data_IF_016789424087
#
_entry.id   IF_016789424087
#
_cell.length_a   1.000
_cell.length_b   1.000
_cell.length_c   1.000
_cell.angle_alpha   90.00
_cell.angle_beta   90.00
_cell.angle_gamma   90.00
#
_symmetry.space_group_name_H-M   'P 1'
#
loop_
_entity.id
_entity.type
_entity.pdbx_description
1 polymer ?
#
# COMPACT_ATOMS: atom_id res chain seq x y z
N UNK A 1 25.97 11.90 -4.17
CA UNK A 1 25.00 10.49 -3.37
C UNK A 1 24.17 10.83 -2.40
N UNK A 2 25.49 10.86 -1.70
CA UNK A 2 25.16 11.74 0.25
C UNK A 2 24.22 12.75 -0.30
N UNK A 3 24.45 14.21 -1.44
CA UNK A 3 23.60 14.91 -1.32
C UNK A 3 22.45 14.96 -1.44
N UNK A 4 22.00 13.87 -2.56
CA UNK A 4 20.18 13.48 -2.99
C UNK A 4 19.54 12.24 -1.47
N UNK A 5 20.92 12.64 -0.44
CA UNK A 5 20.27 11.60 0.85
C UNK A 5 19.94 12.47 1.80
N UNK A 6 19.72 13.82 1.63
CA UNK A 6 19.94 14.54 2.55
C UNK A 6 20.47 14.90 3.60
N UNK A 7 21.84 14.36 3.57
CA UNK A 7 22.86 14.09 4.58
C UNK A 7 23.45 15.86 4.61
N UNK A 8 23.70 16.53 5.51
CA UNK A 8 24.36 18.06 5.99
C UNK A 8 25.62 17.85 5.29
N UNK A 9 25.60 19.48 4.59
CA UNK A 9 26.54 19.52 3.70
C UNK A 9 28.43 19.17 4.11
N UNK A 10 27.86 19.61 5.53
CA UNK A 10 29.49 19.74 6.35
C UNK A 10 29.84 18.08 6.86
N UNK A 11 28.64 17.08 6.76
CA UNK A 11 29.12 15.84 6.98
C UNK A 11 29.64 14.91 5.83
N UNK A 12 29.59 15.75 4.52
CA UNK A 12 29.87 14.97 3.51
C UNK A 12 31.88 14.55 2.84
N UNK A 13 32.55 15.61 3.54
CA UNK A 13 33.94 14.91 3.40
C UNK A 13 33.88 14.12 4.29
N UNK A 14 33.43 13.88 5.60
CA UNK A 14 33.52 13.26 6.59
C UNK A 14 32.88 11.50 6.21
N UNK A 15 32.04 11.69 5.28
CA UNK A 15 31.87 10.34 5.09
C UNK A 15 32.61 9.59 3.32
N UNK A 16 32.62 10.84 3.11
CA UNK A 16 33.86 10.38 1.65
C UNK A 16 34.87 9.99 2.73
N UNK A 17 35.49 10.23 3.28
CA UNK A 17 36.74 9.70 3.69
C UNK A 17 36.46 8.48 4.97
N UNK A 18 35.62 8.21 5.04
CA UNK A 18 34.80 7.07 6.05
C UNK A 18 34.62 5.81 4.75
N UNK A 19 33.69 6.17 3.87
CA UNK A 19 34.09 4.96 2.77
C UNK A 19 35.23 4.66 2.06
N UNK A 20 35.92 5.56 1.60
CA UNK A 20 37.38 5.58 1.55
C UNK A 20 38.16 4.78 2.61
N UNK A 21 38.02 4.87 3.49
CA UNK A 21 38.67 4.19 4.43
C UNK A 21 38.55 2.62 4.33
N UNK A 22 36.90 2.48 4.83
CA UNK A 22 36.34 1.27 4.43
C UNK A 22 36.82 0.45 3.05
N UNK A 23 36.89 0.96 2.52
CA UNK A 23 37.41 0.40 1.16
C UNK A 23 39.35 -0.03 1.20
N UNK A 24 39.87 0.81 1.60
CA UNK A 24 41.13 0.69 1.59
C UNK A 24 41.11 -0.82 2.78
N UNK A 25 40.41 -0.28 3.81
CA UNK A 25 40.41 -1.86 4.77
C UNK A 25 40.21 -2.81 4.39
N UNK A 26 38.68 -2.99 3.24
CA UNK A 26 38.32 -4.06 2.72
C UNK A 26 39.25 -4.68 1.89
N UNK A 27 40.25 -3.78 1.15
CA UNK A 27 40.69 -4.30 -0.18
C UNK A 27 42.55 -5.04 0.65
N UNK A 28 42.71 -4.63 1.62
CA UNK A 28 43.81 -4.99 2.43
C UNK A 28 43.27 -6.69 2.95
N UNK A 29 42.55 -6.26 3.52
CA UNK A 29 41.92 -7.32 4.24
C UNK A 29 41.55 -8.77 3.15
N UNK A 30 41.17 -8.30 1.78
CA UNK A 30 41.20 -9.40 0.59
C UNK A 30 42.35 -10.08 0.23
N UNK A 31 43.32 -9.08 0.15
CA UNK A 31 44.65 -9.39 -0.45
C UNK A 31 45.16 -10.70 0.77
N UNK A 32 45.19 -10.19 1.81
CA UNK A 32 45.39 -11.30 3.15
C UNK A 32 44.79 -12.58 2.80
N UNK A 33 43.65 -12.10 2.96
CA UNK A 33 42.43 -13.47 2.54
C UNK A 33 43.12 -14.07 1.45
N UNK A 34 43.35 -13.68 0.34
CA UNK A 34 43.16 -14.23 -0.76
C UNK A 34 45.03 -15.41 -1.18
N UNK A 35 46.09 -14.28 0.25
CA UNK A 35 46.97 -15.06 0.70
C UNK A 35 47.07 -16.43 0.98
N UNK A 36 46.05 -16.22 1.95
CA UNK A 36 45.40 -17.79 2.33
C UNK A 36 44.52 -18.78 2.37
N UNK A 37 43.40 -18.32 1.83
CA UNK A 37 42.37 -19.10 1.25
C UNK A 37 42.71 -19.32 -0.34
N UNK A 38 43.54 -19.17 -1.05
CA UNK A 38 43.96 -19.06 -2.59
C UNK A 38 42.69 -18.42 -3.42
N UNK A 39 43.21 -18.41 -4.58
CA UNK A 39 42.56 -17.02 -5.49
C UNK A 39 41.55 -17.85 -5.85
N UNK A 40 41.30 -18.97 -5.87
CA UNK A 40 39.81 -19.77 -6.51
C UNK A 40 38.43 -19.80 -5.40
N UNK A 41 39.17 -19.79 -3.96
CA UNK A 41 38.20 -20.04 -2.94
C UNK A 41 37.52 -17.96 -2.65
N UNK A 42 38.24 -17.28 -2.51
CA UNK A 42 37.80 -15.66 -2.40
C UNK A 42 36.74 -15.27 -3.83
N UNK A 43 36.57 -16.04 -5.24
CA UNK A 43 35.71 -15.66 -5.80
C UNK A 43 34.86 -16.78 -6.18
N UNK A 44 34.38 -17.74 -5.74
CA UNK A 44 33.43 -18.95 -5.76
C UNK A 44 32.83 -18.91 -4.73
N UNK A 45 33.07 -18.75 -3.33
CA UNK A 45 32.55 -18.53 -1.90
C UNK A 45 31.49 -17.23 -2.28
N UNK A 46 31.46 -16.15 -2.31
CA UNK A 46 31.02 -14.61 -2.76
C UNK A 46 29.82 -14.95 -4.30
N UNK A 47 30.30 -15.64 -4.79
CA UNK A 47 29.21 -16.46 -6.37
C UNK A 47 28.14 -17.52 -5.62
N UNK A 48 28.62 -17.89 -5.19
CA UNK A 48 27.65 -19.25 -4.33
C UNK A 48 26.82 -18.80 -3.20
N UNK A 49 27.25 -17.81 -2.91
CA UNK A 49 26.38 -17.10 -1.93
C UNK A 49 25.66 -16.07 -2.16
N UNK A 50 25.81 -15.23 -3.35
CA UNK A 50 24.47 -14.41 -4.18
C UNK A 50 24.03 -15.32 -4.85
N UNK A 51 23.88 -16.81 -5.44
CA UNK A 51 23.78 -17.01 -5.85
C UNK A 51 22.33 -18.08 -5.16
N UNK A 52 22.90 -18.51 -4.05
CA UNK A 52 21.59 -18.60 -3.09
C UNK A 52 20.93 -18.07 -2.64
N UNK A 53 21.07 -16.42 -2.37
CA UNK A 53 20.51 -15.75 -2.18
C UNK A 53 19.42 -15.30 -2.70
N UNK A 54 19.42 -15.27 -4.42
CA UNK A 54 19.30 -15.09 -5.81
C UNK A 54 17.79 -16.01 -5.72
N UNK A 55 18.37 -17.19 -5.23
CA UNK A 55 17.61 -18.49 -5.62
C UNK A 55 16.39 -18.13 -4.46
N UNK A 56 16.96 -18.30 -3.16
CA UNK A 56 15.89 -17.79 -2.23
C UNK A 56 14.79 -16.75 -2.23
N UNK A 57 15.25 -15.69 -2.39
CA UNK A 57 14.49 -14.68 -2.98
C UNK A 57 13.42 -14.67 -4.53
N UNK A 58 13.98 -15.50 -5.35
CA UNK A 58 13.29 -15.77 -6.05
C UNK A 58 12.05 -16.98 -6.08
N UNK A 59 12.64 -17.88 -4.75
CA UNK A 59 11.67 -18.43 -4.08
C UNK A 59 10.93 -18.25 -3.89
N UNK A 60 11.06 -17.16 -2.39
CA UNK A 60 10.14 -16.41 -2.04
C UNK A 60 8.92 -15.64 -2.86
N UNK A 61 9.93 -14.97 -3.54
CA UNK A 61 9.02 -14.33 -4.45
C UNK A 61 8.17 -15.09 -5.41
N UNK A 62 8.41 -16.20 -5.58
CA UNK A 62 7.51 -17.33 -6.52
C UNK A 62 6.52 -18.06 -5.70
N UNK A 63 6.80 -18.24 -4.31
CA UNK A 63 5.62 -18.74 -3.00
C UNK A 63 4.52 -18.07 -3.07
N UNK A 64 5.16 -16.61 -2.74
CA UNK A 64 4.33 -15.51 -2.83
C UNK A 64 3.18 -15.37 -4.12
N UNK A 65 3.83 -15.17 -5.12
CA UNK A 65 2.85 -15.53 -6.50
C UNK A 65 2.44 -16.63 -6.81
N UNK A 66 2.67 -17.76 -6.01
CA UNK A 66 1.68 -19.09 -6.02
C UNK A 66 0.30 -19.12 -4.95
N UNK A 67 1.01 -18.63 -4.47
CA UNK A 67 -0.69 -18.13 -2.90
C UNK A 67 -1.05 -16.81 -3.76
N UNK A 68 -0.96 -15.77 -4.35
CA UNK A 68 -2.16 -14.95 -4.98
C UNK A 68 -2.55 -15.48 -6.58
N UNK A 69 -2.06 -16.42 -6.98
CA UNK A 69 -2.85 -17.39 -8.26
C UNK A 69 -4.02 -18.14 -7.62
N UNK A 70 -4.05 -18.70 -6.78
CA UNK A 70 -5.81 -19.22 -5.95
C UNK A 70 -6.50 -18.68 -5.84
N UNK A 71 -7.04 -16.99 -5.96
CA UNK A 71 -7.92 -16.17 -5.73
C UNK A 71 -8.13 -15.71 -7.04
N UNK A 72 -9.52 -16.73 -7.77
CA UNK A 72 -11.17 -15.73 -8.13
C UNK A 72 -11.17 -14.59 -7.04
N UNK A 73 -10.53 -13.74 -7.17
CA UNK A 73 -10.64 -12.75 -5.86
C UNK A 73 -12.30 -12.53 -5.91
N UNK A 74 -13.72 -13.02 -5.71
CA UNK A 74 -14.58 -12.05 -5.31
C UNK A 74 -14.71 -11.53 -4.16
N UNK A 75 -14.33 -9.90 -4.71
CA UNK A 75 -14.09 -9.19 -3.66
C UNK A 75 -15.35 -8.85 -3.27
N UNK A 76 -15.77 -8.44 -1.85
CA UNK A 76 -17.01 -7.38 -1.61
C UNK A 76 -16.07 -6.92 -0.40
N UNK A 77 -15.02 -6.02 -0.68
CA UNK A 77 -14.65 -4.36 0.14
C UNK A 77 -15.07 -3.98 0.20
N UNK A 78 -15.78 -3.25 1.31
CA UNK A 78 -16.28 -1.51 1.02
C UNK A 78 -14.92 -0.79 1.76
N UNK A 79 -14.65 0.51 1.97
CA UNK A 79 -13.82 1.13 2.62
C UNK A 79 -14.73 2.18 2.88
N UNK A 80 -14.38 2.71 4.40
CA UNK A 80 -14.29 3.56 4.70
C UNK A 80 -13.25 4.83 5.53
N UNK A 81 -13.22 5.82 4.79
CA UNK A 81 -12.19 6.95 5.16
C UNK A 81 -12.67 8.16 4.73
N UNK A 82 -11.76 9.17 6.02
CA UNK A 82 -12.42 10.46 6.69
C UNK A 82 -12.41 11.68 6.40
N UNK A 83 -13.51 12.51 7.07
CA UNK A 83 -13.73 13.87 7.41
C UNK A 83 -14.75 14.79 7.37
N UNK A 84 -15.79 13.47 7.52
CA UNK A 84 -17.30 14.91 8.33
C UNK A 84 -17.65 13.61 9.24
N UNK A 85 -17.50 13.56 10.88
CA UNK A 85 -17.86 12.41 11.89
C UNK A 85 -19.57 12.62 11.80
N UNK A 86 -20.44 13.47 11.54
CA UNK A 86 -21.31 13.48 11.93
C UNK A 86 -22.28 12.33 10.77
N UNK A 87 -22.24 13.41 9.73
CA UNK A 87 -22.82 13.36 8.16
C UNK A 87 -22.46 11.91 7.60
N UNK A 88 -21.22 11.11 7.73
CA UNK A 88 -20.98 9.98 7.19
C UNK A 88 -21.59 8.52 7.94
N UNK A 89 -21.50 9.13 9.28
CA UNK A 89 -22.79 8.33 10.25
C UNK A 89 -23.71 8.12 9.91
N UNK A 90 -24.03 9.18 9.89
CA UNK A 90 -25.70 9.39 9.61
C UNK A 90 -26.14 8.50 8.43
N UNK A 91 -25.34 8.96 7.63
CA UNK A 91 -25.70 8.26 6.27
C UNK A 91 -25.54 6.80 6.27
N UNK A 92 -24.31 6.08 6.75
CA UNK A 92 -24.04 4.76 7.18
C UNK A 92 -25.28 3.97 7.72
N UNK A 93 -25.99 4.62 8.57
CA UNK A 93 -26.38 4.16 9.80
C UNK A 93 -27.58 4.06 8.72
N UNK A 94 -28.45 4.99 7.58
CA UNK A 94 -29.67 4.48 7.30
C UNK A 94 -29.19 3.10 6.08
N UNK A 95 -27.96 2.77 5.56
CA UNK A 95 -27.68 1.79 4.73
C UNK A 95 -27.12 0.48 5.52
N UNK A 96 -27.35 0.39 6.93
CA UNK A 96 -26.77 -0.78 7.68
C UNK A 96 -26.99 -1.88 7.38
N UNK A 97 -27.87 -2.45 7.11
CA UNK A 97 -28.44 -3.50 6.15
C UNK A 97 -27.53 -4.24 5.40
N UNK A 98 -27.26 -3.20 4.35
CA UNK A 98 -26.45 -3.34 3.15
C UNK A 98 -25.42 -3.75 3.34
N UNK A 99 -24.92 -2.73 4.29
CA UNK A 99 -23.05 -2.29 4.42
C UNK A 99 -22.75 -3.94 5.42
N UNK A 100 -23.89 -4.56 6.36
CA UNK A 100 -23.42 -5.71 6.90
C UNK A 100 -23.51 -6.93 5.93
N UNK A 101 -23.43 -7.01 5.15
CA UNK A 101 -23.31 -7.93 3.96
C UNK A 101 -22.03 -7.87 3.11
N UNK A 102 -21.17 -6.71 3.65
CA UNK A 102 -19.82 -6.75 3.35
C UNK A 102 -18.76 -6.27 3.84
N UNK A 103 -17.68 -6.51 3.26
CA UNK A 103 -16.64 -6.91 4.36
C UNK A 103 -16.26 -5.05 4.74
N UNK A 104 -16.20 -4.19 5.53
CA UNK A 104 -16.15 -2.88 6.13
C UNK A 104 -14.44 -2.83 6.72
N UNK A 105 -13.73 -1.70 5.86
CA UNK A 105 -12.48 -1.16 6.37
C UNK A 105 -12.63 -0.08 6.76
N UNK A 106 -11.87 0.09 7.61
CA UNK A 106 -11.45 2.23 7.84
C UNK A 106 -10.06 2.53 8.57
N UNK A 107 -9.70 3.66 8.45
CA UNK A 107 -8.93 4.17 9.34
C UNK A 107 -9.23 4.15 10.81
N UNK A 108 -7.97 4.43 12.09
CA UNK A 108 -8.40 3.78 13.06
C UNK A 108 -9.36 4.53 13.85
N UNK A 109 -9.59 5.24 13.54
CA UNK A 109 -10.67 6.90 14.08
C UNK A 109 -11.66 6.39 13.27
N UNK A 110 -11.95 6.36 12.04
CA UNK A 110 -13.70 5.84 11.36
C UNK A 110 -13.86 4.55 11.41
N UNK A 111 -12.56 3.76 11.51
CA UNK A 111 -13.58 2.51 11.64
C UNK A 111 -13.60 2.18 13.30
N UNK A 112 -13.36 2.22 14.13
CA UNK A 112 -13.80 2.33 15.21
C UNK A 112 -15.02 2.74 15.58
N UNK A 113 -15.31 3.87 15.32
CA UNK A 113 -16.38 4.97 15.18
C UNK A 113 -17.77 4.04 14.11
N UNK A 114 -17.51 4.06 13.44
CA UNK A 114 -18.48 3.15 12.34
C UNK A 114 -19.14 1.78 13.13
N UNK A 115 -17.98 1.00 13.45
CA UNK A 115 -18.16 0.02 14.05
C UNK A 115 -18.90 -0.02 15.53
N UNK A 116 -18.54 0.69 16.27
CA UNK A 116 -19.35 1.37 17.34
C UNK A 116 -20.96 1.50 16.98
N UNK A 117 -21.12 2.51 15.98
CA UNK A 117 -22.16 3.30 15.49
C UNK A 117 -22.67 2.15 15.09
N UNK A 118 -22.39 1.29 13.79
CA UNK A 118 -23.47 0.64 13.05
C UNK A 118 -23.22 -0.82 13.90
N UNK A 119 -22.95 -1.19 14.43
CA UNK A 119 -21.96 -2.61 15.08
C UNK A 119 -22.04 -3.20 13.99
N UNK A 120 -21.34 -3.33 13.51
CA UNK A 120 -20.72 -3.93 12.07
C UNK A 120 -19.24 -4.33 12.43
N UNK A 121 -18.73 -5.16 12.31
CA UNK A 121 -17.19 -5.56 12.22
C UNK A 121 -16.50 -4.79 11.02
N UNK A 122 -15.62 -3.76 11.44
CA UNK A 122 -14.62 -3.10 10.83
C UNK A 122 -13.12 -3.70 10.67
N UNK A 123 -12.69 -3.37 10.12
CA UNK A 123 -11.29 -3.93 9.83
C UNK A 123 -10.87 -2.80 9.73
N UNK A 124 -9.79 -2.11 11.04
CA UNK A 124 -9.06 -1.05 11.48
C UNK A 124 -7.33 -0.91 10.64
N UNK A 125 -7.26 0.25 10.24
CA UNK A 125 -5.87 0.15 9.62
C UNK A 125 -5.37 1.51 10.74
N UNK A 126 -4.49 2.07 10.51
CA UNK A 126 -3.81 2.82 11.50
C UNK A 126 -4.50 4.01 10.92
N UNK A 127 -4.34 5.44 11.49
CA UNK A 127 -4.98 6.55 11.21
C UNK A 127 -4.52 7.11 9.79
N UNK A 128 -5.26 8.04 9.10
CA UNK A 128 -4.65 8.35 7.93
C UNK A 128 -3.46 8.94 8.03
N UNK A 129 -3.30 10.15 9.02
CA UNK A 129 -1.53 10.56 8.78
C UNK A 129 -0.35 9.62 9.52
N UNK A 130 -0.53 8.76 10.07
CA UNK A 130 0.08 8.05 10.67
C UNK A 130 0.63 6.56 9.48
N UNK A 131 -0.34 6.66 8.40
CA UNK A 131 -0.06 5.96 7.47
C UNK A 131 -1.79 4.70 6.95
N UNK A 132 -2.53 4.99 6.99
CA UNK A 132 -3.84 4.45 7.35
C UNK A 132 -4.18 4.47 5.60
N UNK A 133 -3.60 5.77 5.15
CA UNK A 133 -4.35 6.00 3.72
C UNK A 133 -3.40 4.88 2.92
N UNK A 134 -1.91 4.98 3.59
CA UNK A 134 -1.05 4.04 2.28
C UNK A 134 -1.98 2.84 2.31
N UNK A 135 -2.45 2.07 3.52
CA UNK A 135 -2.42 0.65 3.61
C UNK A 135 -3.98 0.95 3.06
N UNK A 136 -4.80 1.50 2.82
CA UNK A 136 -5.96 1.50 1.98
C UNK A 136 -5.26 1.73 0.44
N UNK A 137 -4.46 2.46 0.03
CA UNK A 137 -3.59 2.67 -1.62
C UNK A 137 -3.32 0.70 -1.74
N UNK A 138 -2.45 0.31 -0.75
CA UNK A 138 -2.17 -1.50 -0.87
C UNK A 138 -3.43 -2.34 -1.16
N UNK A 139 -4.55 -1.81 -0.40
CA UNK A 139 -5.64 -2.99 -0.12
C UNK A 139 -6.36 -2.41 -2.09
N UNK A 140 -5.74 -1.52 -2.32
CA UNK A 140 -6.57 -1.45 -3.64
C UNK A 140 -5.82 -1.79 -4.77
N UNK A 141 -4.47 -1.44 -4.65
CA UNK A 141 -3.95 -1.82 -6.10
C UNK A 141 -3.42 -3.59 -5.67
N UNK A 142 -3.85 -4.49 -4.71
CA UNK A 142 -3.92 -5.63 -4.73
C UNK A 142 -5.42 -6.24 -4.96
N UNK A 143 -6.44 -5.62 -5.36
CA UNK A 143 -7.86 -5.74 -5.69
C UNK A 143 -8.39 -5.97 -4.47
N UNK A 144 -8.11 -6.20 -3.79
CA UNK A 144 -8.83 -6.41 -1.85
C UNK A 144 -10.30 -5.44 -1.79
N UNK A 145 -10.48 -4.31 -2.67
CA UNK A 145 -11.11 -3.32 -2.28
C UNK A 145 -11.90 -3.09 -3.78
N UNK A 146 -13.25 -2.49 -2.68
CA UNK A 146 -14.09 -2.71 -4.05
C UNK A 146 -14.93 -1.05 -4.64
N UNK A 147 -14.87 -0.07 -3.34
CA UNK A 147 -15.66 0.67 -2.77
C UNK A 147 -15.13 1.65 -2.09
N UNK A 148 -14.86 2.79 -2.55
CA UNK A 148 -14.13 4.16 -1.45
C UNK A 148 -15.17 4.92 -1.34
N UNK A 149 -15.83 4.78 0.17
CA UNK A 149 -15.95 6.29 0.54
C UNK A 149 -15.29 7.03 1.77
N UNK A 150 -15.43 8.16 0.72
CA UNK A 150 -14.46 9.40 1.21
C UNK A 150 -14.77 10.44 1.41
N UNK A 151 -15.29 11.13 2.79
CA UNK A 151 -16.22 11.95 3.08
C UNK A 151 -14.72 13.36 3.26
N UNK A 152 -14.49 14.41 2.49
CA UNK A 152 -13.11 15.54 2.23
C UNK A 152 -14.14 16.46 3.06
N UNK A 153 -13.63 17.19 4.01
CA UNK A 153 -14.24 18.44 4.23
C UNK A 153 -12.87 19.68 2.91
N UNK A 154 -14.17 20.18 2.35
CA UNK A 154 -13.47 21.05 1.44
C UNK A 154 -13.66 22.35 1.83
N UNK A 155 -14.04 22.89 2.99
CA UNK A 155 -13.87 24.03 3.61
C UNK A 155 -12.95 24.16 4.47
N UNK A 156 -11.77 23.52 5.42
CA UNK A 156 -10.67 23.29 5.74
C UNK A 156 -9.83 22.82 5.43
N UNK A 157 -8.11 23.75 5.18
CA UNK A 157 -6.99 23.58 4.96
C UNK A 157 -6.68 22.47 5.50
N UNK A 158 -6.23 21.06 5.18
CA UNK A 158 -5.52 20.35 5.57
C UNK A 158 -4.45 19.65 5.09
N UNK A 159 -3.38 19.91 6.31
CA UNK A 159 -1.91 19.36 6.00
C UNK A 159 -1.68 17.98 5.05
N UNK A 160 -2.72 17.22 4.85
CA UNK A 160 -2.82 15.77 4.49
C UNK A 160 -3.04 15.61 3.07
N UNK A 161 -3.10 17.11 1.96
CA UNK A 161 -4.03 17.28 0.43
C UNK A 161 -3.40 16.60 0.02
N UNK A 162 -2.18 16.14 -0.21
CA UNK A 162 -1.57 15.26 -1.43
C UNK A 162 -1.94 13.82 -1.53
N UNK A 163 -1.64 13.68 -0.11
CA UNK A 163 -2.52 11.95 0.36
C UNK A 163 -3.74 11.65 -0.27
N UNK A 164 -4.41 12.54 0.11
CA UNK A 164 -6.02 12.23 -0.19
C UNK A 164 -6.20 12.38 -1.69
N UNK A 165 -5.26 12.93 -2.72
CA UNK A 165 -5.56 13.07 -3.91
C UNK A 165 -4.72 11.88 -4.47
N UNK A 166 -3.58 11.40 -3.89
CA UNK A 166 -2.80 10.39 -4.67
C UNK A 166 -3.69 9.07 -3.95
N UNK A 167 -5.20 8.79 -3.04
CA UNK A 167 -5.65 8.26 -2.66
C UNK A 167 -6.84 7.61 -4.07
N UNK A 168 -7.74 9.28 -4.27
CA UNK A 168 -8.47 9.33 -5.41
C UNK A 168 -7.55 8.79 -6.49
N UNK A 169 -6.71 9.54 -6.75
CA UNK A 169 -6.29 9.21 -8.13
C UNK A 169 -5.77 7.26 -8.07
N UNK A 170 -5.54 7.09 -7.50
CA UNK A 170 -5.53 6.01 -7.35
C UNK A 170 -6.49 4.48 -7.68
N UNK A 171 -7.60 5.09 -6.99
CA UNK A 171 -9.19 4.53 -6.92
C UNK A 171 -9.31 4.69 -8.71
N UNK A 172 -9.14 5.68 -8.77
CA UNK A 172 -9.71 6.04 -10.42
C UNK A 172 -8.47 5.03 -11.57
N UNK A 173 -7.46 4.97 -11.24
CA UNK A 173 -6.54 4.15 -11.80
C UNK A 173 -7.22 2.40 -12.10
N UNK A 174 -7.46 2.19 -10.70
CA UNK A 174 -7.73 1.27 -10.97
C UNK A 174 -9.40 0.42 -11.10
N UNK A 175 -10.11 1.72 -11.23
CA UNK A 175 -11.20 1.79 -11.61
C UNK A 175 -12.80 1.55 -10.58
N UNK A 176 -11.83 2.07 -9.57
CA UNK A 176 -12.88 1.72 -8.02
C UNK A 176 -13.95 2.53 -7.99
N UNK A 177 -15.28 2.62 -7.38
CA UNK A 177 -16.30 3.18 -7.40
C UNK A 177 -15.89 4.59 -6.12
N UNK A 178 -15.74 5.57 -6.04
CA UNK A 178 -15.48 6.41 -5.29
C UNK A 178 -17.03 7.24 -4.60
N UNK A 179 -17.39 7.22 -3.87
CA UNK A 179 -18.39 8.17 -3.24
C UNK A 179 -17.65 9.04 -2.21
N UNK A 180 -18.08 10.36 -2.64
CA UNK A 180 -17.18 11.60 -1.72
C UNK A 180 -18.27 12.19 -0.76
N UNK A 181 -19.52 11.64 -0.95
CA UNK A 181 -20.28 12.82 -0.36
C UNK A 181 -21.83 11.97 -0.11
N UNK A 182 -22.81 12.04 1.10
CA UNK A 182 -23.69 11.58 1.19
C UNK A 182 -24.53 10.92 0.12
N UNK A 183 -24.77 11.69 -0.87
CA UNK A 183 -25.57 11.62 -1.77
C UNK A 183 -25.15 10.95 -2.82
N UNK A 184 -23.95 10.86 -2.89
CA UNK A 184 -23.13 9.62 -4.25
C UNK A 184 -22.85 8.01 -2.99
N UNK A 185 -23.10 8.03 -1.45
CA UNK A 185 -23.39 7.24 -1.26
C UNK A 185 -24.61 6.49 -1.23
N UNK A 186 -25.80 7.46 -1.17
CA UNK A 186 -27.30 6.56 -0.75
C UNK A 186 -27.62 6.30 -2.67
N UNK A 187 -26.81 7.20 -3.93
CA UNK A 187 -27.33 6.53 -4.84
C UNK A 187 -26.22 4.88 -5.15
N UNK A 188 -25.69 5.28 -4.78
CA UNK A 188 -24.33 4.34 -4.71
C UNK A 188 -25.11 2.62 -3.90
N UNK A 189 -25.30 2.64 -2.68
CA UNK A 189 -26.16 1.40 -2.07
C UNK A 189 -27.09 1.30 -2.15
N UNK A 190 -28.01 2.50 -2.95
CA UNK A 190 -29.35 1.77 -3.66
C UNK A 190 -29.15 1.08 -4.57
N UNK A 191 -27.92 1.12 -5.63
CA UNK A 191 -27.66 0.73 -6.75
C UNK A 191 -28.03 -0.90 -7.01
N UNK A 192 -28.59 -1.61 -7.96
CA UNK A 192 -28.72 -2.87 -7.90
C UNK A 192 -27.77 -4.02 -8.49
N UNK A 193 -26.54 -3.15 -8.69
CA UNK A 193 -25.31 -3.43 -8.74
C UNK A 193 -24.59 -3.48 -7.58
N UNK A 194 -24.79 -3.12 -6.45
CA UNK A 194 -23.80 -3.38 -5.28
C UNK A 194 -23.89 -4.32 -4.87
N UNK A 195 -24.37 -5.72 -5.22
CA UNK A 195 -24.49 -7.31 -4.87
C UNK A 195 -24.30 -7.91 -5.54
N UNK A 196 -23.96 -7.55 -6.83
CA UNK A 196 -23.42 -7.69 -8.03
C UNK A 196 -21.85 -7.73 -8.58
N UNK A 197 -21.27 -9.12 -8.60
CA UNK A 197 -20.22 -9.25 -9.07
C UNK A 197 -19.68 -8.16 -10.64
N UNK A 198 -18.93 -7.36 -10.96
CA UNK A 198 -18.64 -6.38 -11.56
C UNK A 198 -17.21 -6.05 -12.31
N UNK A 199 -17.17 -6.56 -13.56
CA UNK A 199 -15.66 -5.81 -14.11
C UNK A 199 -15.69 -4.96 -14.41
N UNK A 200 -14.25 -4.70 -13.87
CA UNK A 200 -13.50 -3.26 -13.95
C UNK A 200 -12.98 -3.44 -15.05
N UNK A 201 -13.01 -1.85 -15.51
CA UNK A 201 -11.77 -1.56 -16.55
C UNK A 201 -10.04 -0.71 -15.90
N UNK A 202 -9.15 -1.36 -15.78
CA UNK A 202 -8.58 -0.73 -15.19
C UNK A 202 -7.50 0.57 -16.08
N UNK A 203 -7.60 1.72 -15.78
CA UNK A 203 -7.01 2.94 -16.43
C UNK A 203 -5.15 2.85 -16.68
N UNK A 204 -5.25 1.84 -17.84
CA UNK A 204 -3.62 1.47 -17.60
C UNK A 204 -3.24 1.99 -19.20
N UNK A 205 -2.55 3.44 -19.27
CA UNK A 205 -1.95 3.70 -20.32
C UNK A 205 -1.15 3.02 -20.77
N UNK A 206 -0.68 2.08 -20.52
CA UNK A 206 -0.21 0.30 -21.38
C UNK A 206 -0.87 -0.54 -21.42
N UNK A 207 -1.10 -0.71 -22.89
CA UNK A 207 -1.82 -2.11 -23.49
C UNK A 207 -1.56 -3.26 -22.04
N UNK A 208 -2.02 -3.51 -21.38
CA UNK A 208 -1.45 -4.97 -20.04
C UNK A 208 -1.62 -6.10 -21.50
N UNK A 209 -0.61 -6.24 -22.25
CA UNK A 209 -0.58 -8.03 -22.58
C UNK A 209 -0.91 -9.10 -21.85
N UNK A 210 -1.80 -9.66 -22.00
CA UNK A 210 -2.56 -10.65 -21.06
C UNK A 210 -1.09 -11.08 -20.63
N UNK A 211 -0.69 -12.15 -19.01
CA UNK A 211 0.24 -12.91 -18.78
C UNK A 211 -0.09 -14.27 -18.80
#
# INVERSE_FOLDING_TARGET
MFEKARIPNHFIPYANLGTGLINVLASIASLSLIEKAGRRAVIVYPMVIMAIVFGLLTVNNFIDKMERNETEFQSRGQILDHFQKTELIECLRQHRDILAKHKLYGTGTTGSLVEKELQIPVTKFESGPLGGDQQLGAKITSRALDILIFFIDTLDSHPHTADVQALLRLAQVYGIVCATTAATVDFLLSSPKMNEPHVRKIQTGQTLKPK
#
